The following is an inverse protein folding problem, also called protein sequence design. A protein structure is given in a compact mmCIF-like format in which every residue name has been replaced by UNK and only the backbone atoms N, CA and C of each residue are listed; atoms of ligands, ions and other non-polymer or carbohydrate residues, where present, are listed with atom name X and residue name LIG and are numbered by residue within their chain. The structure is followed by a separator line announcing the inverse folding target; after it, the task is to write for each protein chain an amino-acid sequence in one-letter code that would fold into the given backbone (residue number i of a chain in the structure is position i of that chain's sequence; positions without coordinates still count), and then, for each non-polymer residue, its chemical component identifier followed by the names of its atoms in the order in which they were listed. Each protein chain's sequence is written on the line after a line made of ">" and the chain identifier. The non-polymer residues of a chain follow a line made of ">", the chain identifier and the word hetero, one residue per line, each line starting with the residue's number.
data_IF_138021154325
#
_entry.id   IF_138021154325
#
_cell.length_a   1.000
_cell.length_b   1.000
_cell.length_c   1.000
_cell.angle_alpha   90.00
_cell.angle_beta   90.00
_cell.angle_gamma   90.00
#
_symmetry.space_group_name_H-M   'P 1'
#
loop_
_entity.id
_entity.type
_entity.pdbx_description
1 polymer ?
#
# COMPACT_ATOMS: atom_id res chain seq x y z
N UNK A 1 0.86 -15.87 7.50
CA UNK A 1 0.66 -14.49 6.68
C UNK A 1 -0.36 -13.60 6.87
N UNK A 2 -0.52 -12.82 7.48
CA UNK A 2 -1.57 -11.94 7.27
C UNK A 2 -1.60 -11.30 6.06
N UNK A 3 -2.49 -11.21 5.20
CA UNK A 3 -2.96 -10.12 3.96
C UNK A 3 -3.83 -8.96 4.22
N UNK A 4 -3.24 -7.90 3.53
CA UNK A 4 -3.50 -6.96 3.70
C UNK A 4 -5.32 -6.77 3.32
N UNK A 5 -5.83 -6.19 3.22
CA UNK A 5 -7.26 -6.20 2.78
C UNK A 5 -7.47 -4.63 2.19
N UNK A 6 -8.71 -4.54 1.20
CA UNK A 6 -9.04 -3.21 0.54
C UNK A 6 -9.27 -2.07 2.01
N UNK A 7 -8.65 -0.88 1.84
CA UNK A 7 -8.95 -0.25 2.73
C UNK A 7 -7.67 -0.22 3.90
N UNK A 8 -6.43 -1.31 4.19
CA UNK A 8 -5.47 -1.03 4.74
C UNK A 8 -3.79 -0.49 4.64
N UNK A 9 -4.19 0.39 5.25
CA UNK A 9 -3.17 1.10 5.12
C UNK A 9 -1.34 0.09 5.22
N UNK A 10 -0.69 -0.10 4.86
CA UNK A 10 0.67 -0.92 4.78
C UNK A 10 1.98 0.08 4.26
N UNK A 11 3.35 -0.87 4.89
CA UNK A 11 4.22 -0.09 4.97
C UNK A 11 5.14 -0.75 3.99
N UNK A 12 5.88 -0.33 3.19
CA UNK A 12 6.95 -1.30 2.52
C UNK A 12 8.62 -0.32 2.06
N UNK A 13 9.45 -0.71 1.40
CA UNK A 13 10.15 -0.29 0.94
C UNK A 13 11.09 1.18 2.03
N UNK A 14 11.08 0.49 3.20
CA UNK A 14 11.51 1.17 4.70
C UNK A 14 11.14 2.51 4.63
N UNK A 15 9.59 2.55 4.99
CA UNK A 15 8.77 4.26 5.18
C UNK A 15 7.63 4.67 4.57
N UNK A 16 7.67 3.74 3.04
CA UNK A 16 6.83 4.85 2.02
C UNK A 16 5.40 3.64 2.45
N UNK A 17 4.59 4.09 2.79
CA UNK A 17 2.85 4.01 3.08
C UNK A 17 2.01 4.31 1.85
N UNK A 18 1.02 3.41 1.84
CA UNK A 18 -0.42 3.16 0.29
C UNK A 18 -1.46 2.41 1.41
N UNK A 19 -2.58 3.00 0.71
CA UNK A 19 -3.37 2.38 0.65
C UNK A 19 -4.38 1.46 -0.12
N UNK A 20 -4.16 0.17 0.63
CA UNK A 20 -4.82 -1.01 -0.54
C UNK A 20 -5.93 -0.40 -1.25
N UNK A 21 -6.15 -0.55 -2.35
CA UNK A 21 -6.85 -0.70 -3.31
C UNK A 21 -7.11 -1.54 -3.78
N UNK A 22 -6.56 -2.38 -4.23
CA UNK A 22 -6.59 -4.04 -4.88
C UNK A 22 -6.01 -5.32 -4.06
N UNK A 23 -6.36 -6.03 -3.77
CA UNK A 23 -5.89 -7.58 -3.79
C UNK A 23 -5.57 -8.51 -4.94
N UNK A 24 -4.63 -9.22 -4.99
CA UNK A 24 -4.36 -9.96 -5.92
C UNK A 24 -3.74 -10.95 -5.46
N UNK A 25 -3.60 -12.39 -5.87
CA UNK A 25 -3.19 -13.68 -5.49
C UNK A 25 -1.57 -13.70 -4.53
N UNK A 26 -1.35 -12.90 -5.41
CA UNK A 26 0.73 -12.42 -4.81
C UNK A 26 0.97 -11.32 -4.77
N UNK A 27 0.62 -10.23 -4.59
CA UNK A 27 0.70 -8.92 -4.69
C UNK A 27 -0.61 -8.30 -4.32
N UNK A 28 -0.09 -6.83 -3.56
CA UNK A 28 -1.27 -5.78 -3.30
C UNK A 28 -0.91 -4.89 -4.38
N UNK A 29 -1.80 -4.01 -4.81
CA UNK A 29 -2.24 -2.77 -5.52
C UNK A 29 -2.15 -1.42 -4.54
N UNK A 30 -1.38 -0.84 -4.20
CA UNK A 30 -1.52 0.08 -3.44
C UNK A 30 -1.61 1.78 -3.61
N UNK A 31 -2.10 2.41 -3.18
CA UNK A 31 -2.48 3.95 -3.63
C UNK A 31 -1.76 4.96 -2.55
N UNK A 32 -0.75 5.80 -3.40
CA UNK A 32 0.37 6.48 -2.73
C UNK A 32 -0.35 7.73 -2.33
N UNK A 33 -1.54 8.49 -2.91
CA UNK A 33 -1.72 9.88 -3.51
C UNK A 33 -2.10 10.14 -1.78
N UNK A 34 -2.32 9.38 -1.04
CA UNK A 34 -2.52 9.48 0.64
C UNK A 34 -1.91 10.32 1.35
N UNK A 35 -0.02 10.28 0.92
CA UNK A 35 0.99 11.19 1.14
C UNK A 35 1.00 12.36 0.57
N UNK A 36 0.77 13.37 1.90
CA UNK A 36 1.16 14.39 1.78
C UNK A 36 2.15 14.99 0.53
N UNK A 37 3.49 14.48 0.65
CA UNK A 37 4.30 15.06 -0.21
C UNK A 37 4.32 13.65 -1.69
N UNK A 38 2.64 13.62 -2.54
CA UNK A 38 2.46 12.59 -3.17
C UNK A 38 3.22 14.03 -4.55
N UNK A 39 3.90 13.56 -5.28
CA UNK A 39 4.64 14.77 -6.77
C UNK A 39 3.60 13.77 -7.79
N UNK A 40 2.65 14.26 -7.90
CA UNK A 40 1.96 13.87 -9.34
C UNK A 40 2.78 14.09 -10.74
N UNK A 41 4.22 14.88 -11.15
CA UNK A 41 4.46 14.81 -11.91
C UNK A 41 5.88 13.37 -11.65
N UNK A 42 6.20 13.39 -11.15
CA UNK A 42 6.97 12.52 -10.26
C UNK A 42 7.01 11.06 -9.78
N UNK A 43 6.03 10.43 -9.45
CA UNK A 43 5.25 9.48 -9.01
C UNK A 43 4.17 8.75 -9.37
N UNK A 44 4.13 8.07 -9.56
CA UNK A 44 3.07 6.90 -10.25
C UNK A 44 1.66 7.05 -9.09
N UNK A 45 0.68 7.22 -9.36
CA UNK A 45 -0.51 6.89 -8.35
C UNK A 45 -0.40 5.83 -7.47
N UNK A 46 0.18 4.83 -8.29
CA UNK A 46 -0.75 3.17 -7.69
C UNK A 46 0.88 2.41 -8.00
N UNK A 47 1.08 1.66 -7.13
CA UNK A 47 2.44 0.66 -7.24
C UNK A 47 1.68 -0.49 -6.79
N UNK A 48 2.61 -1.89 -7.14
CA UNK A 48 2.65 -3.33 -6.84
C UNK A 48 3.58 -3.61 -6.01
N UNK A 49 3.17 -4.23 -4.95
CA UNK A 49 3.47 -4.76 -3.78
C UNK A 49 3.71 -6.22 -3.77
N UNK A 50 4.68 -7.16 -3.44
CA UNK A 50 4.46 -8.80 -3.24
C UNK A 50 3.95 -8.80 -1.87
N UNK A 51 2.93 -9.50 -1.11
CA UNK A 51 2.66 -10.14 0.16
C UNK A 51 3.59 -10.24 1.18
N UNK A 52 5.02 -10.23 0.46
CA UNK A 52 6.36 -10.79 0.85
C UNK A 52 6.92 -9.66 1.60
N UNK A 53 6.78 -7.79 0.89
CA UNK A 53 7.64 -6.90 0.87
C UNK A 53 6.87 -5.37 1.64
N UNK A 54 5.61 -5.84 2.08
CA UNK A 54 5.13 -4.52 3.26
C UNK A 54 4.95 -5.31 4.76
N UNK A 55 4.42 -4.39 5.65
CA UNK A 55 4.14 -4.56 6.34
C UNK A 55 2.67 -3.71 6.97
N UNK A 56 1.67 -4.41 7.48
CA UNK A 56 0.39 -3.71 7.48
C UNK A 56 0.41 -2.92 9.08
N UNK A 57 0.11 -1.50 9.23
CA UNK A 57 0.72 -0.18 10.15
C UNK A 57 -0.72 -0.22 10.38
N UNK A 58 -2.41 -0.23 9.53
CA UNK A 58 -2.97 0.41 9.73
C UNK A 58 -4.14 -0.75 9.11
N UNK A 59 -5.24 -1.73 10.05
CA UNK A 59 -6.63 -1.78 9.22
C UNK A 59 -7.34 -1.17 9.16
N UNK A 60 -8.47 -1.26 8.31
CA UNK A 60 -9.52 -0.13 8.51
C UNK A 60 -10.73 -1.29 8.79
N UNK A 61 -10.43 -2.27 9.53
CA UNK A 61 -11.37 -2.93 10.09
C UNK A 61 -11.52 -2.95 11.80
N UNK A 62 -11.13 -1.71 12.54
CA UNK A 62 -11.37 -1.46 13.51
C UNK A 62 -12.30 -0.26 14.12
#
# INVERSE_FOLDING_TARGET
>A
MTIAEIGDIIEFKDGLQGIVEKVNENSVIVDLTYMDNFDEQTMEEKTVINHKRYTIIHSATE
#
